data_IF_364706892960
#
_entry.id   IF_364706892960
#
_cell.length_a   1.000
_cell.length_b   1.000
_cell.length_c   1.000
_cell.angle_alpha   90.00
_cell.angle_beta   90.00
_cell.angle_gamma   90.00
#
_symmetry.space_group_name_H-M   'P 1'
#
loop_
_entity.id
_entity.type
_entity.pdbx_description
1 polymer ?
#
# COMPACT_ATOMS: atom_id res chain seq x y z
N UNK A 1 -10.23 -11.24 -38.90
CA UNK A 1 -9.53 -10.53 -37.64
C UNK A 1 -9.04 -11.70 -37.48
N UNK A 2 -7.62 -11.04 -37.50
CA UNK A 2 -6.57 -11.96 -37.10
C UNK A 2 -6.27 -11.97 -35.53
N UNK A 3 -6.09 -13.47 -35.01
CA UNK A 3 -6.00 -13.80 -33.71
C UNK A 3 -4.22 -13.65 -33.73
N UNK A 4 -3.80 -12.54 -32.58
CA UNK A 4 -2.46 -12.78 -32.09
C UNK A 4 -1.93 -13.93 -31.52
N UNK A 5 -1.15 -14.66 -31.88
CA UNK A 5 -0.49 -15.87 -31.37
C UNK A 5 -0.19 -15.95 -29.63
N UNK A 6 -0.70 -16.98 -29.29
CA UNK A 6 -0.81 -17.12 -27.72
C UNK A 6 0.63 -16.56 -27.37
N UNK A 7 1.61 -16.75 -27.69
CA UNK A 7 3.07 -16.75 -27.42
C UNK A 7 3.18 -15.29 -27.10
N UNK A 8 3.16 -14.60 -28.70
CA UNK A 8 2.92 -13.05 -28.30
C UNK A 8 2.17 -12.20 -26.95
N UNK A 9 0.56 -12.83 -27.00
CA UNK A 9 -0.16 -12.46 -25.69
C UNK A 9 0.90 -12.82 -24.55
N UNK A 10 1.26 -13.91 -24.32
CA UNK A 10 2.00 -14.66 -23.27
C UNK A 10 3.08 -13.53 -22.89
N UNK A 11 3.99 -13.23 -23.78
CA UNK A 11 5.19 -12.25 -23.91
C UNK A 11 4.57 -10.89 -23.60
N UNK A 12 3.99 -10.44 -24.13
CA UNK A 12 3.31 -9.19 -23.48
C UNK A 12 2.55 -9.35 -22.32
N UNK A 13 1.57 -9.89 -21.98
CA UNK A 13 1.59 -9.93 -20.50
C UNK A 13 2.74 -10.50 -19.24
N UNK A 14 3.72 -11.33 -19.79
CA UNK A 14 4.77 -11.23 -18.98
C UNK A 14 5.30 -10.00 -18.90
N UNK A 15 5.66 -9.09 -19.78
CA UNK A 15 6.12 -7.76 -19.86
C UNK A 15 5.81 -7.05 -19.24
N UNK A 16 4.13 -6.79 -18.71
CA UNK A 16 3.40 -5.59 -17.75
C UNK A 16 3.56 -6.40 -16.73
N UNK A 17 3.64 -7.79 -16.06
CA UNK A 17 3.68 -8.16 -14.96
C UNK A 17 5.33 -7.60 -14.50
N UNK A 18 6.33 -8.10 -15.19
CA UNK A 18 7.84 -7.34 -14.88
C UNK A 18 7.78 -5.71 -14.82
N UNK A 19 7.07 -4.69 -15.34
CA UNK A 19 6.88 -3.54 -15.44
C UNK A 19 6.29 -3.33 -14.11
N UNK A 20 5.36 -3.86 -13.67
CA UNK A 20 4.42 -4.10 -12.30
C UNK A 20 5.14 -4.02 -11.23
N UNK A 21 5.73 -5.32 -11.19
CA UNK A 21 6.95 -5.84 -10.18
C UNK A 21 8.31 -4.57 -9.77
N UNK A 22 8.74 -4.22 -10.95
CA UNK A 22 9.93 -2.87 -10.97
C UNK A 22 8.76 -1.94 -10.23
N UNK A 23 7.37 -1.20 -10.72
CA UNK A 23 6.97 0.01 -10.38
C UNK A 23 6.97 -0.06 -8.55
N UNK A 24 6.00 -1.89 -8.15
CA UNK A 24 6.12 -2.14 -6.50
C UNK A 24 6.80 -1.61 -6.04
N UNK A 25 8.49 -2.18 -6.01
CA UNK A 25 9.75 -1.90 -5.99
C UNK A 25 9.77 -0.42 -5.08
N UNK A 26 10.11 0.47 -6.39
CA UNK A 26 10.23 1.52 -6.18
C UNK A 26 9.06 2.34 -5.23
N UNK A 27 7.92 2.00 -4.92
CA UNK A 27 6.95 2.41 -4.24
C UNK A 27 7.44 1.91 -2.77
N UNK A 28 7.38 0.74 -3.11
CA UNK A 28 7.79 0.24 -1.89
C UNK A 28 9.08 1.21 -0.47
N UNK A 29 9.93 1.19 -1.41
CA UNK A 29 11.27 2.06 -0.83
C UNK A 29 10.97 3.17 -0.69
N UNK A 30 10.44 4.23 -1.54
CA UNK A 30 9.29 5.34 -1.15
C UNK A 30 8.32 5.42 -0.20
N UNK A 31 7.90 4.88 0.15
CA UNK A 31 6.84 4.69 1.40
C UNK A 31 7.24 4.43 2.61
N UNK A 32 8.58 3.56 2.69
CA UNK A 32 9.37 3.17 3.68
C UNK A 32 9.64 4.18 4.70
N UNK A 33 10.15 5.50 4.33
CA UNK A 33 10.63 6.71 5.15
C UNK A 33 9.08 7.16 5.82
N UNK A 34 8.14 7.50 4.97
CA UNK A 34 6.99 8.00 5.33
C UNK A 34 6.33 7.17 6.43
N UNK A 35 5.91 5.54 6.49
CA UNK A 35 5.69 4.64 7.22
C UNK A 35 6.53 5.16 8.72
N UNK A 36 8.02 5.11 8.48
CA UNK A 36 8.76 5.24 9.62
C UNK A 36 7.91 6.55 10.51
N UNK A 37 7.82 7.63 9.58
CA UNK A 37 7.71 8.91 10.32
C UNK A 37 6.21 8.67 10.42
N UNK A 38 5.00 8.17 10.10
CA UNK A 38 3.82 7.98 10.45
C UNK A 38 4.06 7.12 11.90
N UNK A 39 4.59 6.14 12.02
CA UNK A 39 4.37 5.81 13.28
C UNK A 39 5.43 6.45 14.13
N UNK A 40 5.91 7.21 14.29
CA UNK A 40 6.97 8.70 15.02
C UNK A 40 5.35 8.88 15.12
N UNK A 41 5.04 9.65 14.52
CA UNK A 41 3.81 11.01 15.12
C UNK A 41 2.69 9.80 15.92
N UNK A 42 2.19 8.86 15.27
CA UNK A 42 1.31 8.03 16.17
C UNK A 42 2.11 7.74 17.76
N UNK A 43 3.48 7.67 17.87
CA UNK A 43 4.08 7.32 19.34
C UNK A 43 3.84 8.58 19.90
N UNK A 44 3.81 10.02 19.23
CA UNK A 44 4.42 11.52 19.80
C UNK A 44 2.57 11.81 19.87
N UNK A 45 1.28 11.14 19.73
CA UNK A 45 0.20 11.26 19.95
C UNK A 45 -0.74 12.07 18.50
N UNK A 46 -0.22 12.14 17.50
CA UNK A 46 -0.79 12.77 16.72
C UNK A 46 -2.17 12.04 15.93
N UNK A 47 -3.01 13.10 15.75
CA UNK A 47 -4.70 11.94 15.29
C UNK A 47 -4.23 11.21 13.82
N UNK A 48 -4.37 10.11 14.22
CA UNK A 48 -4.83 9.23 13.15
C UNK A 48 -5.68 10.02 11.15
N UNK A 49 -6.31 10.76 11.50
CA UNK A 49 -6.57 11.29 10.47
C UNK A 49 -5.93 12.28 9.81
N UNK A 50 -5.19 13.05 10.75
CA UNK A 50 -4.13 14.50 10.15
C UNK A 50 -2.72 13.65 9.52
N UNK A 51 -2.49 12.51 10.00
CA UNK A 51 -1.46 11.39 9.69
C UNK A 51 -1.66 10.86 8.19
N UNK A 52 -3.49 10.65 7.64
CA UNK A 52 -3.17 10.37 6.40
C UNK A 52 -3.66 11.01 5.65
N UNK A 53 -3.97 12.24 6.17
CA UNK A 53 -4.12 13.60 4.86
C UNK A 53 -2.39 14.11 5.09
N UNK A 54 -1.67 14.38 5.77
CA UNK A 54 -0.58 14.61 5.30
C UNK A 54 0.64 13.33 4.56
N UNK A 55 0.34 12.23 4.89
CA UNK A 55 1.33 11.27 4.05
C UNK A 55 0.14 10.76 2.98
N UNK A 56 -0.56 10.87 2.37
CA UNK A 56 -1.68 11.07 1.08
C UNK A 56 -2.12 9.56 1.31
N UNK A 57 -2.60 8.84 2.03
CA UNK A 57 -2.72 7.44 1.70
C UNK A 57 -4.24 7.03 2.64
N UNK A 58 -4.48 5.93 2.28
CA UNK A 58 -6.01 5.58 2.60
C UNK A 58 -5.31 4.65 4.46
N UNK A 59 -6.24 4.49 4.74
CA UNK A 59 -6.53 4.00 6.13
C UNK A 59 -5.94 2.81 6.11
N UNK A 60 -6.17 2.19 5.17
CA UNK A 60 -5.71 0.62 4.75
C UNK A 60 -4.23 0.36 5.23
N UNK A 61 -3.73 1.63 4.05
CA UNK A 61 -2.29 1.68 4.12
C UNK A 61 -1.62 2.02 5.59
N UNK A 62 -2.26 3.06 6.03
CA UNK A 62 -1.42 3.73 7.67
C UNK A 62 -2.11 2.52 8.43
N UNK A 63 -2.83 1.75 8.66
CA UNK A 63 -3.15 0.96 9.50
C UNK A 63 -2.23 -0.49 9.66
N UNK A 64 -1.71 -1.32 8.74
CA UNK A 64 -1.16 -1.85 7.65
C UNK A 64 0.33 -1.56 8.32
N UNK A 65 0.75 0.03 8.32
CA UNK A 65 2.07 0.52 8.83
C UNK A 65 2.28 0.10 10.44
N UNK A 66 1.21 0.81 11.44
CA UNK A 66 0.69 0.35 12.69
C UNK A 66 0.96 -0.89 12.87
N UNK A 67 -0.09 -1.88 12.22
CA UNK A 67 -0.32 -2.86 12.74
C UNK A 67 1.35 -3.91 12.90
N UNK A 68 2.04 -3.42 11.22
CA UNK A 68 3.90 -4.01 11.41
C UNK A 68 4.62 -3.44 12.26
N UNK A 69 4.60 -1.77 13.07
CA UNK A 69 5.11 -1.43 14.09
C UNK A 69 4.42 -1.96 15.84
N UNK A 70 3.32 -2.93 15.92
CA UNK A 70 2.69 -3.37 17.27
C UNK A 70 2.15 -2.59 17.56
N UNK A 71 1.27 -1.28 16.99
CA UNK A 71 0.59 -0.51 17.36
C UNK A 71 -0.84 -1.43 16.95
N UNK A 72 -0.84 -1.16 18.18
CA UNK A 72 -3.16 -1.65 18.21
C UNK A 72 -4.10 -0.36 17.20
N UNK A 73 -4.47 -0.90 16.01
CA UNK A 73 -5.49 -0.64 15.28
C UNK A 73 -6.68 -1.52 15.50
N UNK A 74 -7.67 -0.65 16.16
CA UNK A 74 -9.00 -1.14 16.65
C UNK A 74 -9.94 -1.50 15.45
N UNK A 75 -10.23 -3.16 15.89
CA UNK A 75 -10.78 -3.66 14.91
C UNK A 75 -12.03 -2.77 14.30
N UNK A 76 -12.79 -2.79 13.24
CA UNK A 76 -13.95 -2.46 13.47
C UNK A 76 -14.49 -3.72 13.03
N UNK A 77 -15.91 -3.23 14.29
CA UNK A 77 -16.87 -3.89 14.66
C UNK A 77 -18.10 -4.72 13.55
N UNK A 78 -18.67 -5.49 13.12
CA UNK A 78 -19.30 -6.15 11.73
C UNK A 78 -20.33 -4.94 12.43
N UNK A 79 -21.18 -4.67 10.78
CA UNK A 79 -22.22 -4.37 10.88
C UNK A 79 -23.04 -5.30 11.18
N UNK A 80 -24.01 -5.27 12.00
CA UNK A 80 -25.15 -5.93 12.29
C UNK A 80 -26.16 -5.72 11.38
N UNK A 81 -26.41 -6.76 10.54
CA UNK A 81 -27.21 -6.44 9.56
C UNK A 81 -28.72 -6.31 9.62
#
# INVERSE_FOLDING_TARGET
MTQIPEEVQARALRAVSDAAKKRDKIIEEAQRPVAEAAVAAVRAGASRTRIREEAGVSPRVLYGWLTAAGIPVRKKKPKAG
#
